data_IF_183875845642
#
_entry.id   IF_183875845642
#
_cell.length_a   1.000
_cell.length_b   1.000
_cell.length_c   1.000
_cell.angle_alpha   90.00
_cell.angle_beta   90.00
_cell.angle_gamma   90.00
#
_symmetry.space_group_name_H-M   'P 1'
#
loop_
_entity.id
_entity.type
_entity.pdbx_description
1 polymer ?
#
# COMPACT_ATOMS: atom_id res chain seq x y z
N UNK A 1 -1.44 11.65 42.60
CA UNK A 1 0.07 11.92 42.64
C UNK A 1 0.90 11.26 41.83
N UNK A 2 2.03 11.88 41.44
CA UNK A 2 2.90 12.10 40.72
C UNK A 2 4.33 11.75 41.95
N UNK A 3 5.00 10.52 41.43
CA UNK A 3 6.17 10.22 42.10
C UNK A 3 6.93 10.99 41.39
N UNK A 4 8.01 11.13 42.12
CA UNK A 4 9.22 12.43 41.57
C UNK A 4 10.39 11.64 40.91
N UNK A 5 10.75 11.59 40.70
CA UNK A 5 11.82 11.28 39.09
C UNK A 5 13.29 10.51 40.59
N UNK A 6 13.59 9.73 40.78
CA UNK A 6 15.07 8.97 41.97
C UNK A 6 15.77 8.70 40.59
N UNK A 7 16.66 9.56 40.73
CA UNK A 7 18.56 8.70 40.34
C UNK A 7 18.66 6.98 40.34
N UNK A 8 19.02 6.45 39.07
CA UNK A 8 19.13 5.32 39.46
C UNK A 8 20.87 5.42 39.76
N UNK A 9 20.80 5.33 41.26
CA UNK A 9 22.06 5.07 42.00
C UNK A 9 22.44 3.63 42.11
N UNK A 10 21.98 2.52 41.23
CA UNK A 10 22.74 1.12 41.18
C UNK A 10 23.33 1.16 39.76
N UNK A 11 24.57 1.74 39.31
CA UNK A 11 25.11 1.70 38.26
C UNK A 11 26.01 0.97 38.03
N UNK A 12 25.39 -0.09 36.68
CA UNK A 12 26.28 -0.98 36.52
C UNK A 12 27.94 -0.56 35.82
N UNK A 13 29.06 -0.52 35.86
CA UNK A 13 29.83 -0.30 35.99
C UNK A 13 30.51 -0.99 34.51
N UNK A 14 30.03 -2.27 34.87
CA UNK A 14 30.28 -3.34 33.60
C UNK A 14 29.82 -2.85 32.29
N UNK A 15 28.78 -2.51 32.59
CA UNK A 15 27.94 -2.17 31.11
C UNK A 15 28.70 -0.56 30.67
N UNK A 16 29.39 -0.17 31.47
CA UNK A 16 29.84 1.42 31.18
C UNK A 16 30.86 1.06 30.72
N UNK A 17 32.05 -0.04 30.91
CA UNK A 17 33.51 -0.59 30.78
C UNK A 17 33.01 -0.83 28.97
N UNK A 18 31.71 -2.06 28.79
CA UNK A 18 31.93 -2.71 27.87
C UNK A 18 31.14 -1.34 26.58
N UNK A 19 30.27 -0.54 27.23
CA UNK A 19 30.29 0.92 26.06
C UNK A 19 31.73 1.65 25.71
N UNK A 20 32.12 1.69 26.63
CA UNK A 20 33.70 2.61 26.16
C UNK A 20 34.32 1.49 25.17
N UNK A 21 34.75 0.04 25.32
CA UNK A 21 35.46 -0.64 24.80
C UNK A 21 34.44 -0.66 23.46
N UNK A 22 33.47 -0.62 22.95
CA UNK A 22 32.90 -0.80 22.17
C UNK A 22 32.90 0.86 21.27
N UNK A 23 32.80 1.49 21.66
CA UNK A 23 32.91 3.72 21.39
C UNK A 23 34.75 3.33 20.49
N UNK A 24 35.40 2.60 21.60
CA UNK A 24 37.00 2.91 20.76
C UNK A 24 37.03 2.04 19.75
N UNK A 25 36.33 0.86 19.52
CA UNK A 25 36.72 -0.15 18.24
C UNK A 25 35.89 0.72 17.45
N UNK A 26 35.00 1.50 17.41
CA UNK A 26 34.02 2.05 16.54
C UNK A 26 35.10 3.15 16.03
N UNK A 27 35.37 4.01 17.13
CA UNK A 27 36.59 4.88 16.91
C UNK A 27 37.70 4.64 15.94
N UNK A 28 38.54 3.46 16.34
CA UNK A 28 39.88 2.92 15.84
C UNK A 28 39.53 2.59 14.15
N UNK A 29 37.96 2.03 13.75
CA UNK A 29 37.60 1.58 12.37
C UNK A 29 37.15 2.76 11.95
N UNK A 30 37.08 4.00 12.74
CA UNK A 30 36.72 5.17 11.95
C UNK A 30 37.92 5.79 11.30
N UNK A 31 38.99 6.00 12.36
CA UNK A 31 40.26 6.17 12.10
C UNK A 31 41.02 5.85 11.22
N UNK A 32 40.44 4.19 11.04
CA UNK A 32 41.31 3.36 10.20
C UNK A 32 40.62 3.46 8.45
N UNK A 33 39.35 4.43 8.49
CA UNK A 33 38.20 3.63 7.57
C UNK A 33 38.64 4.76 6.34
N UNK A 34 39.36 4.48 5.13
CA UNK A 34 39.16 5.60 4.07
C UNK A 34 37.60 5.57 3.75
N UNK A 35 37.42 6.98 3.62
CA UNK A 35 36.21 7.12 2.82
C UNK A 35 36.98 7.73 1.24
N UNK A 36 36.50 6.72 0.40
CA UNK A 36 36.96 6.77 -0.64
C UNK A 36 36.44 8.06 -1.58
N UNK A 37 36.88 8.54 -2.70
CA UNK A 37 36.28 9.04 -3.22
C UNK A 37 34.41 9.31 -3.41
N UNK A 38 33.92 10.61 -3.25
CA UNK A 38 32.35 10.60 -3.48
C UNK A 38 32.15 9.47 -5.11
N UNK A 39 31.79 8.43 -5.55
CA UNK A 39 31.21 8.12 -6.18
C UNK A 39 29.98 8.57 -6.56
N UNK A 40 29.33 9.11 -7.43
CA UNK A 40 27.96 9.32 -7.95
C UNK A 40 27.27 8.19 -8.15
N UNK A 41 26.37 8.44 -9.01
CA UNK A 41 25.77 7.18 -9.56
C UNK A 41 26.57 7.06 -10.55
N UNK A 42 26.58 5.35 -11.21
CA UNK A 42 26.58 5.25 -12.88
C UNK A 42 26.14 5.83 -13.53
N UNK A 43 26.84 6.28 -14.98
CA UNK A 43 26.14 6.44 -15.73
C UNK A 43 24.62 5.71 -16.13
N UNK A 44 24.10 5.81 -16.31
CA UNK A 44 22.83 5.51 -16.51
C UNK A 44 21.71 5.94 -16.53
N UNK A 45 20.35 5.41 -16.59
CA UNK A 45 19.02 5.68 -15.88
C UNK A 45 18.52 5.00 -15.35
N UNK A 46 18.76 5.58 -13.70
CA UNK A 46 18.12 5.12 -12.51
C UNK A 46 16.72 4.55 -13.05
N UNK A 47 15.85 5.13 -13.41
CA UNK A 47 14.69 4.51 -13.33
C UNK A 47 14.30 3.14 -14.71
N UNK A 48 15.59 3.52 -15.34
CA UNK A 48 15.23 2.00 -16.04
C UNK A 48 16.31 1.08 -15.69
N UNK A 49 16.75 1.43 -14.41
CA UNK A 49 17.42 0.06 -13.76
C UNK A 49 17.13 -0.38 -12.62
N UNK A 50 15.60 0.53 -12.50
CA UNK A 50 14.63 0.03 -11.26
C UNK A 50 13.75 -0.92 -12.29
N UNK A 51 13.38 -0.34 -13.39
CA UNK A 51 12.30 -1.18 -14.31
C UNK A 51 12.98 -2.47 -14.74
N UNK A 52 13.77 -2.61 -15.25
CA UNK A 52 14.94 -3.82 -15.34
C UNK A 52 14.52 -4.73 -13.92
N UNK A 53 15.54 -4.39 -12.88
CA UNK A 53 14.84 -5.27 -11.36
C UNK A 53 13.78 -5.46 -11.33
N UNK A 54 12.71 -5.26 -11.39
CA UNK A 54 11.52 -5.79 -11.27
C UNK A 54 10.95 -6.27 -12.24
N UNK A 55 11.76 -6.59 -13.26
CA UNK A 55 11.38 -7.66 -14.17
C UNK A 55 11.97 -9.27 -14.22
N UNK A 56 13.10 -9.20 -13.23
CA UNK A 56 14.48 -10.18 -13.69
C UNK A 56 15.01 -10.02 -14.69
N UNK A 57 15.52 -8.52 -15.14
CA UNK A 57 16.24 -7.92 -16.10
C UNK A 57 17.34 -7.47 -15.65
N UNK A 58 17.97 -7.39 -14.45
CA UNK A 58 19.09 -7.22 -13.57
C UNK A 58 20.22 -6.53 -14.63
N UNK A 59 20.59 -7.85 -15.36
CA UNK A 59 21.70 -8.13 -16.64
C UNK A 59 21.43 -6.40 -17.68
N UNK A 60 20.03 -6.30 -17.94
CA UNK A 60 20.24 -4.88 -18.73
C UNK A 60 20.20 -3.77 -17.86
N UNK A 61 20.31 -3.40 -16.64
CA UNK A 61 20.09 -2.02 -15.99
C UNK A 61 22.00 -1.82 -15.90
N UNK A 62 22.11 -0.30 -16.34
CA UNK A 62 23.17 0.05 -15.72
C UNK A 62 23.74 0.37 -14.56
N UNK A 63 23.12 0.09 -13.82
CA UNK A 63 22.90 0.24 -12.41
C UNK A 63 22.80 -1.36 -11.87
N UNK A 64 23.61 -1.97 -11.01
CA UNK A 64 23.87 -3.32 -10.41
C UNK A 64 22.83 -3.58 -9.51
N UNK A 65 22.09 -4.38 -9.63
CA UNK A 65 20.44 -4.41 -8.45
C UNK A 65 20.23 -5.54 -8.43
N UNK A 66 19.93 -5.99 -7.32
CA UNK A 66 18.86 -7.60 -7.31
C UNK A 66 17.31 -7.68 -7.99
N UNK A 67 17.20 -8.73 -8.03
CA UNK A 67 16.05 -8.98 -8.75
C UNK A 67 14.36 -8.79 -7.86
N UNK A 68 13.77 -7.99 -8.18
CA UNK A 68 12.72 -7.61 -7.46
C UNK A 68 11.19 -8.34 -7.88
N UNK A 69 11.26 -9.69 -8.55
CA UNK A 69 10.31 -9.84 -9.14
C UNK A 69 9.20 -10.18 -8.07
N UNK A 70 10.39 -11.14 -7.32
CA UNK A 70 8.71 -11.96 -6.37
C UNK A 70 7.96 -10.64 -5.63
N UNK A 71 8.98 -9.49 -5.02
CA UNK A 71 8.23 -8.36 -4.60
C UNK A 71 7.45 -7.89 -5.14
N UNK A 72 7.56 -8.04 -6.60
CA UNK A 72 6.20 -6.87 -7.58
C UNK A 72 5.15 -7.83 -7.53
N UNK A 73 5.11 -9.26 -7.62
CA UNK A 73 4.01 -9.99 -7.81
C UNK A 73 3.58 -10.11 -6.76
N UNK A 74 3.95 -9.94 -5.21
CA UNK A 74 3.18 -10.23 -3.75
C UNK A 74 2.67 -8.70 -4.10
N UNK A 75 3.10 -7.25 -4.46
CA UNK A 75 2.66 -6.45 -4.40
C UNK A 75 1.08 -6.16 -5.02
N UNK A 76 1.07 -7.06 -6.21
CA UNK A 76 -0.11 -6.93 -7.29
C UNK A 76 -0.92 -8.14 -6.60
N UNK A 77 -0.86 -9.22 -5.58
CA UNK A 77 -1.61 -9.88 -5.03
C UNK A 77 -1.97 -8.86 -3.96
N UNK A 78 -1.71 -8.18 -3.47
CA UNK A 78 -2.19 -7.66 -2.08
C UNK A 78 -2.99 -6.28 -2.48
N UNK A 79 -3.06 -6.36 -3.92
CA UNK A 79 -3.27 -5.02 -4.34
C UNK A 79 -4.64 -4.94 -4.80
N UNK A 80 -4.73 -6.37 -5.31
CA UNK A 80 -5.73 -7.17 -5.99
C UNK A 80 -6.64 -7.88 -4.82
N UNK A 81 -6.53 -8.07 -3.59
CA UNK A 81 -7.10 -8.57 -2.39
C UNK A 81 -7.28 -7.47 -1.72
N UNK A 82 -6.82 -6.24 -1.77
CA UNK A 82 -7.32 -5.22 -1.03
C UNK A 82 -8.21 -4.10 -1.74
N UNK A 83 -8.16 -3.76 -3.11
CA UNK A 83 -9.39 -3.46 -4.25
C UNK A 83 -10.79 -4.62 -3.48
N UNK A 84 -10.62 -6.14 -3.66
CA UNK A 84 -11.77 -6.59 -3.40
C UNK A 84 -11.86 -6.33 -2.16
N UNK A 85 -11.17 -6.12 -1.42
CA UNK A 85 -11.68 -5.96 0.33
C UNK A 85 -12.51 -4.45 0.26
N UNK A 86 -11.90 -3.56 -0.48
CA UNK A 86 -12.09 -2.19 -0.43
C UNK A 86 -13.24 -2.00 -1.10
N UNK A 87 -13.92 -3.06 -1.93
CA UNK A 87 -15.00 -3.17 -2.75
C UNK A 87 -16.33 -3.92 -1.54
N UNK A 88 -15.54 -4.58 -1.30
CA UNK A 88 -16.72 -5.54 -0.27
C UNK A 88 -17.05 -4.79 0.81
N UNK A 89 -15.88 -3.80 1.45
CA UNK A 89 -16.36 -3.12 2.91
C UNK A 89 -17.19 -2.17 2.38
N UNK A 90 -17.03 -1.44 0.91
CA UNK A 90 -18.00 -0.26 0.84
C UNK A 90 -19.36 -0.31 0.48
N UNK A 91 -19.79 -1.90 -0.08
CA UNK A 91 -21.05 -2.34 -0.07
C UNK A 91 -21.81 -2.56 1.55
N UNK A 92 -22.64 -1.92 1.25
CA UNK A 92 -23.80 -1.85 2.51
C UNK A 92 -25.01 -3.04 1.90
N UNK A 93 -25.22 -4.10 2.41
CA UNK A 93 -26.34 -4.94 2.18
C UNK A 93 -27.28 -4.10 3.40
N UNK A 94 -28.53 -3.34 3.19
CA UNK A 94 -29.94 -2.96 3.22
C UNK A 94 -30.78 -4.31 3.31
N UNK A 95 -31.69 -4.27 4.31
CA UNK A 95 -32.26 -5.05 4.75
C UNK A 95 -33.25 -5.90 3.28
N UNK A 96 -33.64 -5.06 1.84
CA UNK A 96 -34.05 -6.29 0.52
C UNK A 96 -33.22 -5.92 -0.69
N UNK A 97 -31.88 -4.75 -0.68
CA UNK A 97 -31.51 -4.81 -1.97
C UNK A 97 -29.69 -4.32 -1.27
N UNK A 98 -28.57 -4.71 -2.45
CA UNK A 98 -27.26 -4.31 -2.55
C UNK A 98 -27.35 -2.64 -2.62
N UNK A 99 -27.34 -2.14 -1.74
CA UNK A 99 -26.81 -0.47 -2.06
C UNK A 99 -25.87 -0.05 -2.50
N UNK A 100 -25.23 0.18 -3.50
CA UNK A 100 -23.97 0.73 -3.87
C UNK A 100 -23.70 2.01 -3.13
N UNK A 101 -22.89 2.30 -1.87
CA UNK A 101 -22.74 3.46 -1.86
C UNK A 101 -21.74 4.46 -2.96
N UNK A 102 -22.78 4.97 -4.08
CA UNK A 102 -22.85 5.95 -4.85
C UNK A 102 -22.85 7.21 -4.24
N UNK A 103 -20.98 7.45 -3.65
CA UNK A 103 -21.49 8.99 -3.36
C UNK A 103 -22.30 9.97 -4.53
N UNK A 104 -22.88 10.59 -4.70
CA UNK A 104 -23.42 11.40 -5.76
C UNK A 104 -22.82 12.28 -5.88
N UNK A 105 -21.56 12.67 -5.29
CA UNK A 105 -20.99 13.93 -5.59
C UNK A 105 -21.74 15.52 -5.05
N UNK A 106 -22.92 15.08 -4.34
CA UNK A 106 -22.85 16.22 -3.64
C UNK A 106 -24.55 17.05 -4.72
N UNK A 107 -24.93 16.15 -5.71
CA UNK A 107 -26.36 16.78 -6.73
C UNK A 107 -27.02 15.35 -6.79
N UNK A 108 -28.17 16.63 -5.67
CA UNK A 108 -29.48 16.05 -6.05
C UNK A 108 -29.81 16.05 -7.07
N UNK A 109 -30.27 14.98 -8.03
CA UNK A 109 -30.57 14.97 -9.11
C UNK A 109 -32.18 15.28 -8.86
N UNK A 110 -32.30 16.64 -9.48
CA UNK A 110 -33.61 17.42 -9.49
C UNK A 110 -34.66 16.78 -10.85
N UNK A 111 -35.19 15.45 -11.41
CA UNK A 111 -35.87 15.45 -12.24
C UNK A 111 -35.60 14.67 -13.32
N UNK A 112 -36.06 13.67 -13.66
CA UNK A 112 -36.79 13.18 -14.70
C UNK A 112 -36.01 11.61 -14.92
N UNK A 113 -36.87 10.89 -15.43
CA UNK A 113 -38.35 10.80 -15.90
C UNK A 113 -39.47 10.16 -15.34
N UNK A 114 -40.68 10.78 -15.04
CA UNK A 114 -41.89 9.98 -15.53
C UNK A 114 -41.96 9.32 -16.88
N UNK A 115 -42.96 8.61 -17.64
CA UNK A 115 -42.79 8.03 -18.53
C UNK A 115 -41.75 7.31 -19.11
N UNK A 116 -42.45 5.78 -18.64
CA UNK A 116 -42.71 4.90 -19.90
C UNK A 116 -43.34 3.64 -19.02
N UNK A 117 -44.80 3.18 -19.70
CA UNK A 117 -45.74 2.34 -19.78
C UNK A 117 -44.99 1.04 -20.59
N UNK A 118 -44.77 0.32 -20.13
CA UNK A 118 -45.43 -1.56 -20.51
C UNK A 118 -44.73 -2.61 -19.86
N UNK A 119 -45.51 -3.03 -19.20
CA UNK A 119 -45.89 -4.50 -18.99
C UNK A 119 -46.84 -4.80 -17.86
N UNK A 120 -48.08 -4.50 -18.26
CA UNK A 120 -49.14 -4.99 -17.36
C UNK A 120 -49.91 -6.30 -17.85
N UNK A 121 -49.00 -7.57 -18.37
CA UNK A 121 -49.75 -8.57 -18.85
C UNK A 121 -50.61 -9.03 -17.68
N UNK A 122 -51.50 -8.99 -18.09
CA UNK A 122 -52.88 -9.85 -17.44
C UNK A 122 -54.29 -9.20 -17.44
N UNK A 123 -55.10 -9.25 -18.44
CA UNK A 123 -56.54 -9.42 -18.51
C UNK A 123 -57.06 -10.26 -19.88
N UNK A 124 -57.78 -11.24 -19.45
CA UNK A 124 -58.48 -11.91 -20.42
C UNK A 124 -59.54 -11.32 -20.95
N UNK A 125 -59.35 -10.95 -22.62
CA UNK A 125 -60.89 -10.92 -23.57
C UNK A 125 -60.91 -12.50 -24.10
N UNK A 126 -62.32 -12.71 -23.22
CA UNK A 126 -62.79 -13.94 -23.58
C UNK A 126 -64.03 -13.58 -24.74
N UNK A 127 -64.08 -14.76 -25.79
CA UNK A 127 -65.00 -14.77 -26.74
C UNK A 127 -64.97 -13.94 -28.33
N UNK A 128 -65.07 -14.51 -29.35
CA UNK A 128 -65.65 -15.78 -29.58
C UNK A 128 -66.66 -15.40 -30.40
N UNK A 129 -66.81 -15.76 -31.84
CA UNK A 129 -68.11 -15.10 -32.82
C UNK A 129 -69.51 -15.68 -32.76
N UNK A 130 -70.35 -14.66 -33.18
CA UNK A 130 -71.48 -15.51 -33.62
C UNK A 130 -71.99 -14.17 -34.66
#
# INVERSE_FOLDING_TARGET
>A
MTSRPRLATDVNYVNGLAALALFAVMAYVFFMSELGQPTGFPDGSIVASIGYAMFNMADQAAIPAESFLVAFIIIALVLDAALDGAVTLARREGDESVVTALTDGGRRLAGRGDDTDRTDGATGSDGGED
#
